data_IF_359838092841
#
_entry.id   IF_359838092841
#
_cell.length_a   1.000
_cell.length_b   1.000
_cell.length_c   1.000
_cell.angle_alpha   90.00
_cell.angle_beta   90.00
_cell.angle_gamma   90.00
#
_symmetry.space_group_name_H-M   'P 1'
#
loop_
_entity.id
_entity.type
_entity.pdbx_description
1 polymer ?
#
# COMPACT_ATOMS: atom_id res chain seq x y z
N UNK A 1 40.08 -43.68 -13.26
CA UNK A 1 39.93 -41.99 -13.02
C UNK A 1 38.45 -41.58 -13.76
N UNK A 2 38.17 -42.30 -14.45
CA UNK A 2 36.61 -41.74 -15.18
C UNK A 2 35.25 -41.99 -14.73
N UNK A 3 35.05 -42.74 -13.37
CA UNK A 3 33.62 -43.20 -12.82
C UNK A 3 33.58 -41.93 -12.11
N UNK A 4 34.63 -41.49 -11.17
CA UNK A 4 34.24 -40.34 -10.38
C UNK A 4 33.75 -39.06 -11.23
N UNK A 5 33.75 -38.73 -12.30
CA UNK A 5 33.27 -37.58 -12.96
C UNK A 5 31.91 -37.61 -13.10
N UNK A 6 31.36 -38.74 -13.31
CA UNK A 6 29.77 -38.90 -13.72
C UNK A 6 29.03 -38.64 -12.45
N UNK A 7 29.58 -39.38 -11.42
CA UNK A 7 29.48 -38.43 -9.95
C UNK A 7 29.09 -37.29 -9.59
N UNK A 8 30.32 -36.43 -9.71
CA UNK A 8 30.49 -35.31 -9.59
C UNK A 8 29.10 -34.28 -10.87
N UNK A 9 29.41 -34.75 -12.15
CA UNK A 9 27.94 -34.33 -12.97
C UNK A 9 26.76 -34.66 -12.47
N UNK A 10 26.09 -35.95 -11.88
CA UNK A 10 25.27 -36.16 -11.15
C UNK A 10 24.58 -35.10 -9.92
N UNK A 11 26.00 -35.07 -9.30
CA UNK A 11 25.82 -34.44 -7.94
C UNK A 11 25.74 -32.99 -8.13
N UNK A 12 26.06 -32.35 -9.45
CA UNK A 12 25.98 -30.67 -9.93
C UNK A 12 24.67 -30.76 -10.54
N UNK A 13 24.04 -31.56 -11.55
CA UNK A 13 22.86 -31.63 -11.64
C UNK A 13 21.43 -31.62 -10.65
N UNK A 14 21.68 -32.43 -9.65
CA UNK A 14 20.72 -32.99 -8.66
C UNK A 14 20.74 -31.34 -8.04
N UNK A 15 21.81 -30.67 -7.75
CA UNK A 15 22.03 -29.43 -6.89
C UNK A 15 21.48 -28.81 -7.96
N UNK A 16 21.66 -27.89 -9.11
CA UNK A 16 20.74 -27.31 -9.95
C UNK A 16 19.33 -27.73 -10.02
N UNK A 17 18.88 -29.07 -10.15
CA UNK A 17 17.27 -29.54 -10.13
C UNK A 17 16.98 -29.00 -8.38
N UNK A 18 17.63 -28.97 -8.04
CA UNK A 18 17.08 -28.88 -5.95
C UNK A 18 17.88 -26.78 -5.82
N UNK A 19 18.37 -26.17 -6.64
CA UNK A 19 18.17 -25.25 -6.37
C UNK A 19 17.24 -24.02 -7.03
N UNK A 20 16.80 -24.77 -8.36
CA UNK A 20 15.46 -23.95 -8.98
C UNK A 20 14.29 -23.86 -7.54
N UNK A 21 14.18 -24.09 -6.56
CA UNK A 21 13.11 -23.02 -5.63
C UNK A 21 14.19 -22.46 -5.16
N UNK A 22 15.50 -22.01 -5.04
CA UNK A 22 16.23 -21.15 -4.18
C UNK A 22 16.30 -19.62 -5.54
N UNK A 23 16.25 -19.89 -6.73
CA UNK A 23 16.50 -18.90 -7.73
C UNK A 23 15.42 -18.37 -7.83
N UNK A 24 13.73 -18.79 -7.17
CA UNK A 24 12.30 -18.62 -8.32
C UNK A 24 12.01 -17.95 -6.69
N UNK A 25 12.08 -17.87 -5.49
CA UNK A 25 11.78 -16.91 -4.52
C UNK A 25 11.58 -15.46 -4.81
N UNK A 26 10.27 -15.16 -5.21
CA UNK A 26 9.39 -13.94 -5.37
C UNK A 26 9.62 -13.66 -4.03
N UNK A 27 9.99 -12.80 -3.70
CA UNK A 27 9.62 -12.51 -2.51
C UNK A 27 8.21 -11.84 -2.20
N UNK A 28 7.85 -12.77 -0.82
CA UNK A 28 6.04 -12.80 -0.87
C UNK A 28 5.73 -11.55 -0.35
N UNK A 29 5.52 -10.21 -1.16
CA UNK A 29 5.09 -9.14 -0.41
C UNK A 29 3.67 -8.80 -0.01
N UNK A 30 3.16 -10.10 -0.24
CA UNK A 30 1.68 -10.45 0.42
C UNK A 30 1.75 -10.01 1.57
N UNK A 31 2.35 -10.44 2.35
CA UNK A 31 2.04 -10.19 4.17
C UNK A 31 2.15 -8.41 4.37
N UNK A 32 2.89 -7.94 3.70
CA UNK A 32 3.19 -6.25 3.35
C UNK A 32 2.06 -5.73 2.78
N UNK A 33 1.67 -6.49 1.72
CA UNK A 33 0.46 -5.37 1.09
C UNK A 33 -1.15 -6.04 2.21
N UNK A 34 -1.21 -7.01 2.29
CA UNK A 34 -2.12 -7.42 3.55
C UNK A 34 -2.37 -6.25 4.44
N UNK A 35 -1.15 -6.09 5.18
CA UNK A 35 -1.02 -5.00 6.12
C UNK A 35 -1.45 -3.89 5.63
N UNK A 36 -0.56 -2.74 4.48
CA UNK A 36 -0.95 -1.52 3.93
C UNK A 36 -2.30 -1.57 3.51
N UNK A 37 -2.89 -2.65 3.39
CA UNK A 37 -4.66 -2.58 2.52
C UNK A 37 -5.54 -2.43 4.18
N UNK A 38 -5.24 -3.44 4.76
CA UNK A 38 -5.34 -3.15 6.35
C UNK A 38 -5.67 -1.74 7.10
N UNK A 39 -4.51 -1.13 6.91
CA UNK A 39 -4.13 0.34 7.58
C UNK A 39 -5.16 1.24 6.73
N UNK A 40 -4.72 1.31 5.37
CA UNK A 40 -5.13 1.77 4.03
C UNK A 40 -6.74 2.03 4.43
N UNK A 41 -7.37 1.20 4.98
CA UNK A 41 -8.75 0.58 4.90
C UNK A 41 -9.23 0.89 6.34
N UNK A 42 -8.47 1.04 7.43
CA UNK A 42 -8.59 1.62 8.41
C UNK A 42 -8.76 3.17 8.76
N UNK A 43 -7.57 3.99 7.58
CA UNK A 43 -7.40 5.03 7.57
C UNK A 43 -8.60 5.92 6.40
N UNK A 44 -9.09 4.83 5.73
CA UNK A 44 -10.06 5.47 4.55
C UNK A 44 -11.49 4.59 4.84
N UNK A 45 -11.42 3.78 4.98
CA UNK A 45 -12.91 3.01 5.47
C UNK A 45 -13.68 3.63 5.77
N UNK A 46 -14.86 3.08 6.82
CA UNK A 46 -16.03 3.91 7.21
C UNK A 46 -15.72 4.80 8.00
N UNK A 47 -14.90 4.83 9.51
CA UNK A 47 -14.48 5.19 10.30
C UNK A 47 -13.61 6.38 9.80
N UNK A 48 -12.82 6.29 8.97
CA UNK A 48 -11.60 7.20 8.31
C UNK A 48 -12.26 8.39 8.16
N UNK A 49 -13.47 8.05 6.89
CA UNK A 49 -14.18 8.98 6.23
C UNK A 49 -15.30 10.01 7.14
N UNK A 50 -15.83 8.94 8.88
CA UNK A 50 -16.71 9.78 9.19
C UNK A 50 -15.25 10.27 10.51
N UNK A 51 -14.43 10.30 10.89
CA UNK A 51 -13.08 11.54 11.22
C UNK A 51 -13.16 12.58 10.17
N UNK A 52 -12.89 12.42 9.29
CA UNK A 52 -12.46 13.47 8.15
C UNK A 52 -13.81 14.22 7.89
N UNK A 53 -15.56 13.66 7.89
CA UNK A 53 -16.56 15.01 8.08
C UNK A 53 -16.57 14.98 9.09
N UNK A 54 -16.12 15.19 10.59
CA UNK A 54 -15.91 15.70 11.77
C UNK A 54 -15.50 16.95 11.81
N UNK A 55 -13.99 16.25 11.40
CA UNK A 55 -13.22 17.68 11.10
C UNK A 55 -13.32 18.35 9.71
N UNK A 56 -13.78 18.36 8.86
CA UNK A 56 -14.83 19.76 7.96
C UNK A 56 -15.67 20.51 8.86
N UNK A 57 -16.45 19.10 9.64
CA UNK A 57 -17.66 19.90 10.01
C UNK A 57 -16.95 21.17 11.72
N UNK A 58 -16.24 20.44 11.87
CA UNK A 58 -15.43 21.05 13.08
C UNK A 58 -14.83 22.85 12.21
N UNK A 59 -14.26 22.68 11.18
CA UNK A 59 -13.34 23.57 10.41
C UNK A 59 -13.77 24.31 9.97
N UNK A 60 -15.64 24.39 9.51
CA UNK A 60 -16.29 25.00 8.83
C UNK A 60 -17.01 25.90 10.05
N UNK A 61 -17.38 25.01 11.13
CA UNK A 61 -17.71 25.68 12.58
C UNK A 61 -16.96 26.98 13.32
N UNK A 62 -15.67 26.64 13.22
CA UNK A 62 -14.64 27.32 13.25
C UNK A 62 -14.10 28.60 13.04
N UNK A 63 -14.30 28.42 11.42
CA UNK A 63 -14.11 29.37 10.26
C UNK A 63 -15.72 30.16 10.60
N UNK A 64 -16.52 29.92 11.20
CA UNK A 64 -17.89 30.57 11.27
C UNK A 64 -17.56 31.79 12.42
N UNK A 65 -17.26 30.86 13.28
CA UNK A 65 -16.96 31.69 14.71
C UNK A 65 -16.16 32.29 14.92
N UNK A 66 -15.46 32.41 13.52
CA UNK A 66 -13.77 33.26 13.40
C UNK A 66 -12.54 33.28 14.57
N UNK A 67 -12.71 31.56 14.77
CA UNK A 67 -11.19 31.42 15.30
C UNK A 67 -10.08 31.11 14.84
N UNK A 68 -10.50 31.09 13.07
CA UNK A 68 -9.43 30.53 12.29
C UNK A 68 -9.79 31.32 11.04
N UNK A 69 -9.11 31.83 10.27
CA UNK A 69 -9.05 32.74 9.29
C UNK A 69 -9.75 31.76 7.78
N UNK A 70 -9.92 32.01 6.54
CA UNK A 70 -10.71 31.64 5.32
C UNK A 70 -9.86 30.84 5.26
N UNK A 71 -8.95 31.57 4.68
CA UNK A 71 -7.60 30.63 4.03
C UNK A 71 -6.88 29.61 4.75
N UNK A 72 -6.97 28.86 6.48
CA UNK A 72 -6.84 27.89 7.11
C UNK A 72 -7.72 27.25 6.72
N UNK A 73 -9.13 27.90 6.97
CA UNK A 73 -10.25 26.78 6.64
C UNK A 73 -10.09 26.40 5.17
N UNK A 74 -10.10 26.57 4.04
CA UNK A 74 -9.92 26.36 2.83
C UNK A 74 -9.08 25.25 2.38
N UNK A 75 -7.35 25.29 3.53
CA UNK A 75 -6.21 24.82 3.61
C UNK A 75 -6.70 23.41 3.98
N UNK A 76 -7.47 23.13 4.95
CA UNK A 76 -7.65 21.84 5.91
C UNK A 76 -8.63 21.26 5.37
N UNK A 77 -9.57 22.35 4.71
CA UNK A 77 -11.07 21.68 3.63
C UNK A 77 -10.38 20.88 2.51
N UNK A 78 -9.15 21.16 1.30
CA UNK A 78 -8.19 21.06 0.57
C UNK A 78 -7.61 19.77 1.23
N UNK A 79 -7.09 19.33 2.39
CA UNK A 79 -6.03 18.37 3.09
C UNK A 79 -7.49 17.44 2.89
N UNK A 80 -7.90 17.65 3.47
CA UNK A 80 -9.47 16.63 3.58
C UNK A 80 -10.16 15.60 3.00
N UNK A 81 -9.88 16.59 1.89
CA UNK A 81 -10.54 16.07 0.42
C UNK A 81 -9.84 15.31 -0.52
N UNK A 82 -8.27 15.94 -0.03
CA UNK A 82 -7.38 15.28 -1.13
C UNK A 82 -6.94 13.76 -0.48
N UNK A 83 -7.30 13.72 1.35
CA UNK A 83 -7.03 12.10 2.06
C UNK A 83 -8.00 11.28 0.97
N UNK A 84 -9.29 11.75 1.27
CA UNK A 84 -9.94 10.96 0.90
C UNK A 84 -10.01 10.64 -0.69
N UNK A 85 -9.71 11.04 -1.69
CA UNK A 85 -9.79 10.49 -2.90
C UNK A 85 -8.30 9.99 -3.22
N UNK A 86 -7.58 9.69 -2.59
CA UNK A 86 -6.26 8.81 -2.77
C UNK A 86 -6.50 7.63 -2.87
N UNK A 87 -8.01 6.37 -2.74
CA UNK A 87 -8.24 5.16 -3.09
C UNK A 87 -8.59 5.31 -4.34
N UNK A 88 -9.41 6.28 -5.27
CA UNK A 88 -9.83 6.60 -6.59
C UNK A 88 -8.60 6.58 -7.40
N UNK A 89 -7.49 7.78 -6.88
CA UNK A 89 -6.35 7.84 -7.74
C UNK A 89 -5.44 6.67 -7.83
N UNK A 90 -5.07 6.03 -6.89
CA UNK A 90 -4.32 4.91 -7.19
C UNK A 90 -4.97 3.48 -7.95
N UNK A 91 -6.28 3.69 -7.87
CA UNK A 91 -7.12 2.53 -8.90
C UNK A 91 -7.00 3.24 -9.97
N UNK A 92 -6.97 4.69 -10.47
CA UNK A 92 -7.15 5.42 -11.83
C UNK A 92 -5.53 5.34 -12.48
N UNK A 93 -4.34 5.11 -11.86
CA UNK A 93 -3.29 5.08 -11.99
C UNK A 93 -2.99 3.18 -12.63
N UNK A 94 -3.46 2.82 -11.52
CA UNK A 94 -2.98 1.36 -11.31
C UNK A 94 -3.65 0.02 -11.50
N UNK A 95 -5.21 0.58 -11.55
CA UNK A 95 -6.22 -0.68 -11.28
C UNK A 95 -6.91 -0.82 -12.81
N UNK A 96 -6.23 0.38 -13.84
CA UNK A 96 -6.41 -0.12 -15.06
C UNK A 96 -5.95 -0.96 -15.78
N UNK A 97 -5.02 -1.75 -15.26
CA UNK A 97 -4.23 -2.45 -16.01
C UNK A 97 -4.59 -4.16 -15.79
N UNK A 98 -5.90 -4.60 -15.48
CA UNK A 98 -6.80 -5.62 -15.46
C UNK A 98 -7.42 -6.00 -16.23
#
# INVERSE_FOLDING_TARGET
MTDNIHYVYAAIALFCVSASPAMAQAIDVSAFDAFLTSVLNALTGTTGRLIMTLVAAAVLMAGTFNFIDWSRVFQVLFVVVAIGVIPTIIQSIWGAAS
#
